data_IF_697459628686
#
_entry.id   IF_697459628686
#
_cell.length_a   1.000
_cell.length_b   1.000
_cell.length_c   1.000
_cell.angle_alpha   90.00
_cell.angle_beta   90.00
_cell.angle_gamma   90.00
#
_symmetry.space_group_name_H-M   'P 1'
#
loop_
_entity.id
_entity.type
_entity.pdbx_description
1 polymer ?
#
# COMPACT_ATOMS: atom_id res chain seq x y z
N UNK A 1 35.06 20.85 -11.56
CA UNK A 1 34.39 21.01 -10.50
C UNK A 1 32.36 21.27 -10.92
N UNK A 2 31.70 20.76 -12.18
CA UNK A 2 30.83 21.18 -12.44
C UNK A 2 29.61 20.26 -13.02
N UNK A 3 29.04 19.37 -11.91
CA UNK A 3 28.44 18.23 -12.42
C UNK A 3 27.62 18.34 -10.64
N UNK A 4 27.31 18.73 -9.94
CA UNK A 4 27.10 18.46 -8.24
C UNK A 4 25.37 19.27 -8.53
N UNK A 5 25.56 20.22 -8.62
CA UNK A 5 24.27 20.72 -8.62
C UNK A 5 23.00 20.38 -9.29
N UNK A 6 23.88 19.88 -10.64
CA UNK A 6 22.23 19.33 -11.69
C UNK A 6 22.01 17.85 -11.21
N UNK A 7 22.90 16.87 -10.42
CA UNK A 7 22.16 15.84 -9.92
C UNK A 7 21.59 16.13 -8.33
N UNK A 8 22.41 17.26 -7.60
CA UNK A 8 21.06 17.81 -6.71
C UNK A 8 19.74 17.83 -7.21
N UNK A 9 19.55 18.85 -7.92
CA UNK A 9 18.29 18.43 -8.88
C UNK A 9 17.18 17.86 -9.20
N UNK A 10 18.30 17.25 -9.78
CA UNK A 10 17.54 15.96 -10.52
C UNK A 10 16.57 14.70 -9.78
N UNK A 11 17.39 14.25 -8.62
CA UNK A 11 17.13 13.66 -7.84
C UNK A 11 16.07 14.62 -6.40
N UNK A 12 16.23 15.51 -6.19
CA UNK A 12 15.04 16.71 -5.70
C UNK A 12 13.63 16.15 -6.33
N UNK A 13 13.59 16.26 -7.47
CA UNK A 13 12.64 16.37 -8.94
C UNK A 13 12.26 14.74 -8.64
N UNK A 14 13.00 14.03 -8.85
CA UNK A 14 12.89 12.13 -8.70
C UNK A 14 11.86 12.21 -7.07
N UNK A 15 12.47 13.08 -6.37
CA UNK A 15 12.13 12.54 -4.84
C UNK A 15 10.30 13.04 -4.87
N UNK A 16 10.13 14.52 -5.41
CA UNK A 16 8.87 15.03 -5.26
C UNK A 16 8.07 14.14 -6.19
N UNK A 17 8.54 14.25 -7.47
CA UNK A 17 7.52 12.72 -8.52
C UNK A 17 7.12 11.41 -7.76
N UNK A 18 8.11 10.90 -6.98
CA UNK A 18 7.30 9.65 -6.09
C UNK A 18 6.83 10.00 -5.29
N UNK A 19 6.84 11.35 -4.44
CA UNK A 19 5.79 11.79 -3.12
C UNK A 19 4.24 11.49 -3.83
N UNK A 20 4.51 12.56 -4.68
CA UNK A 20 2.74 12.34 -5.95
C UNK A 20 2.45 11.59 -6.34
N UNK A 21 3.12 10.65 -6.77
CA UNK A 21 2.81 9.23 -7.03
C UNK A 21 2.47 8.12 -6.15
N UNK A 22 2.93 8.59 -4.66
CA UNK A 22 2.25 7.33 -3.20
C UNK A 22 1.45 8.40 -2.44
N UNK A 23 1.11 9.23 -3.15
CA UNK A 23 0.01 10.06 -2.42
C UNK A 23 -1.42 9.81 -3.27
N UNK A 24 -0.95 10.03 -4.94
CA UNK A 24 -2.03 10.01 -5.56
C UNK A 24 -2.60 7.85 -5.34
N UNK A 25 -1.65 7.28 -5.19
CA UNK A 25 -2.30 5.87 -4.83
C UNK A 25 -2.43 5.65 -3.63
N UNK A 26 -1.73 6.49 -1.96
CA UNK A 26 -2.89 6.72 -1.07
C UNK A 26 -4.60 6.64 -1.04
N UNK A 27 -4.71 8.01 -1.77
CA UNK A 27 -6.05 8.44 -2.31
C UNK A 27 -6.69 7.60 -2.75
N UNK A 28 -6.26 6.56 -3.70
CA UNK A 28 -6.91 5.87 -4.28
C UNK A 28 -7.21 4.88 -3.43
N UNK A 29 -6.37 4.23 -2.57
CA UNK A 29 -6.59 2.99 -2.09
C UNK A 29 -7.65 3.18 -0.67
N UNK A 30 -7.72 4.65 -0.29
CA UNK A 30 -8.57 5.29 0.36
C UNK A 30 -10.12 5.03 0.37
N UNK A 31 -10.83 4.94 -1.34
CA UNK A 31 -11.77 4.87 -1.47
C UNK A 31 -12.11 3.28 -1.67
N UNK A 32 -11.20 2.68 -2.41
CA UNK A 32 -11.79 0.90 -2.24
C UNK A 32 -11.35 0.30 -0.70
N UNK A 33 -10.51 1.01 0.21
CA UNK A 33 -10.28 -0.19 1.32
C UNK A 33 -8.76 -0.55 1.10
N UNK A 34 -7.15 -0.63 1.88
CA UNK A 34 -6.61 -1.80 1.71
C UNK A 34 -7.00 -3.16 2.00
N UNK A 35 -7.18 -4.11 1.23
CA UNK A 35 -7.37 -5.85 1.22
C UNK A 35 -6.69 -6.63 1.95
N UNK A 36 -6.53 -6.92 3.48
CA UNK A 36 -5.51 -7.43 3.83
C UNK A 36 -6.28 -8.66 4.46
N UNK A 37 -7.09 -9.70 3.93
CA UNK A 37 -7.51 -11.11 4.33
C UNK A 37 -8.03 -11.68 2.66
N UNK A 38 -8.35 -12.44 2.38
CA UNK A 38 -8.76 -13.07 0.63
C UNK A 38 -10.22 -13.18 1.02
N UNK A 39 -11.21 -13.46 2.26
CA UNK A 39 -12.73 -13.04 2.56
C UNK A 39 -12.76 -11.37 1.86
N UNK A 40 -12.38 -10.71 2.48
CA UNK A 40 -12.38 -8.89 2.33
C UNK A 40 -12.13 -9.20 0.73
N UNK A 41 -11.21 -9.57 0.21
CA UNK A 41 -11.07 -9.10 -1.13
C UNK A 41 -12.52 -9.66 -1.94
N UNK A 42 -12.69 -10.73 -2.06
CA UNK A 42 -13.70 -11.61 -2.62
C UNK A 42 -15.09 -10.81 -1.79
N UNK A 43 -15.54 -10.92 -0.95
CA UNK A 43 -16.78 -10.03 -0.72
C UNK A 43 -16.80 -8.69 -1.77
N UNK A 44 -15.36 -7.85 -2.08
CA UNK A 44 -15.49 -6.56 -2.13
C UNK A 44 -15.87 -6.75 -3.40
N UNK A 45 -14.66 -7.61 -4.28
CA UNK A 45 -15.39 -7.92 -5.92
C UNK A 45 -16.16 -8.56 -5.75
N UNK A 46 -17.30 -9.17 -4.97
CA UNK A 46 -18.55 -9.46 -5.19
C UNK A 46 -19.47 -8.01 -5.13
N UNK A 47 -19.51 -7.50 -4.27
CA UNK A 47 -20.35 -6.20 -3.93
C UNK A 47 -19.86 -5.09 -5.89
N UNK A 48 -18.99 -5.21 -6.39
CA UNK A 48 -18.34 -3.83 -7.23
C UNK A 48 -19.33 -4.53 -8.23
N UNK A 49 -20.49 -3.44 -9.30
CA UNK A 49 -21.13 -4.73 -10.26
C UNK A 49 -20.01 -3.99 -11.35
N UNK A 50 -19.20 -3.92 -11.74
CA UNK A 50 -18.52 -3.01 -12.98
C UNK A 50 -17.49 -3.78 -12.96
N UNK A 51 -17.40 -4.59 -14.19
CA UNK A 51 -15.76 -5.32 -14.72
C UNK A 51 -14.37 -4.23 -14.75
N UNK A 52 -14.80 -3.44 -15.36
CA UNK A 52 -13.85 -2.06 -15.52
C UNK A 52 -13.65 -1.91 -14.08
N UNK A 53 -14.45 -1.38 -13.11
CA UNK A 53 -14.27 -1.20 -11.87
C UNK A 53 -13.13 -2.45 -10.70
N UNK A 54 -13.80 -3.38 -11.24
CA UNK A 54 -12.71 -4.40 -10.47
C UNK A 54 -11.55 -4.32 -10.65
N UNK A 55 -11.44 -4.17 -12.11
CA UNK A 55 -9.75 -4.25 -12.85
C UNK A 55 -8.68 -3.24 -12.24
N UNK A 56 -10.03 -2.03 -12.11
CA UNK A 56 -8.96 -0.76 -11.52
C UNK A 56 -9.07 -1.42 -10.03
N UNK A 57 -9.78 -1.40 -9.41
CA UNK A 57 -9.26 -1.70 -7.90
C UNK A 57 -8.46 -2.30 -7.42
N UNK A 58 -8.38 -4.16 -8.22
CA UNK A 58 -7.08 -4.55 -8.67
C UNK A 58 -6.04 -4.19 -8.55
N UNK A 59 -6.06 -3.31 -9.80
CA UNK A 59 -4.42 -2.68 -10.26
C UNK A 59 -4.36 -1.94 -9.05
N UNK A 60 -5.45 -0.97 -8.13
CA UNK A 60 -5.17 -0.03 -7.47
C UNK A 60 -4.18 -1.19 -5.97
N UNK A 61 -5.17 -1.89 -5.97
CA UNK A 61 -4.01 -3.18 -5.04
C UNK A 61 -2.81 -3.17 -5.08
N UNK A 62 -2.17 -4.00 -6.23
CA UNK A 62 -1.12 -3.96 -6.84
C UNK A 62 0.04 -2.90 -6.34
N UNK A 63 -0.67 -1.58 -6.91
CA UNK A 63 0.58 -0.61 -7.16
C UNK A 63 0.96 0.02 -5.93
N UNK A 64 -0.23 -0.04 -4.97
CA UNK A 64 -0.41 0.34 -3.52
C UNK A 64 0.81 -0.69 -2.71
N UNK A 65 0.31 -1.60 -2.96
CA UNK A 65 1.52 -2.87 -2.38
C UNK A 65 2.96 -2.67 -2.53
N UNK A 66 2.78 -2.49 -4.27
CA UNK A 66 4.17 -2.33 -4.68
C UNK A 66 5.08 -1.13 -4.37
N UNK A 67 4.67 -0.01 -4.27
CA UNK A 67 4.88 1.46 -4.14
C UNK A 67 4.88 1.83 -2.95
N UNK A 68 3.98 1.91 -2.68
CA UNK A 68 3.48 2.64 -0.76
C UNK A 68 3.79 1.75 0.23
N UNK A 69 3.36 0.56 -0.15
CA UNK A 69 4.12 -0.81 1.19
C UNK A 69 5.19 -1.17 1.20
N UNK A 70 5.73 -1.07 0.09
CA UNK A 70 7.26 -1.31 -0.50
C UNK A 70 7.48 -2.75 -0.30
N UNK A 71 6.23 -4.25 -1.28
CA UNK A 71 6.10 -5.09 -0.63
C UNK A 71 7.20 -5.83 -1.00
N UNK A 72 7.90 -7.00 -0.23
CA UNK A 72 9.03 -7.54 -0.62
C UNK A 72 8.61 -8.74 -1.63
N UNK A 73 8.53 -9.30 -2.45
CA UNK A 73 8.53 -10.44 -3.25
C UNK A 73 9.23 -11.39 -3.75
N UNK A 74 9.21 -12.53 -4.61
CA UNK A 74 10.00 -13.14 -5.12
C UNK A 74 10.16 -12.89 -6.24
N UNK A 75 8.75 -13.16 -7.04
CA UNK A 75 8.76 -12.28 -8.27
C UNK A 75 7.89 -11.01 -8.48
N UNK A 76 9.04 -10.10 -9.56
CA UNK A 76 8.34 -8.41 -9.36
C UNK A 76 6.63 -8.86 -10.15
N UNK A 77 7.04 -9.48 -11.00
CA UNK A 77 5.67 -9.61 -12.17
C UNK A 77 4.41 -9.70 -11.36
N UNK A 78 4.30 -10.14 -10.35
CA UNK A 78 3.05 -10.58 -9.71
C UNK A 78 2.48 -8.94 -9.56
N UNK A 79 2.85 -7.96 -9.54
CA UNK A 79 2.38 -6.55 -9.23
C UNK A 79 2.00 -6.00 -10.74
N UNK A 80 2.17 -6.80 -11.95
CA UNK A 80 2.15 -6.13 -13.31
C UNK A 80 0.70 -6.31 -13.34
N UNK A 81 -0.08 -5.64 -13.85
CA UNK A 81 -1.68 -5.03 -14.61
C UNK A 81 -1.87 -5.78 -16.30
N UNK A 82 -0.25 -6.15 -16.57
CA UNK A 82 -0.07 -6.32 -18.07
C UNK A 82 0.84 -7.58 -18.71
N UNK A 83 0.87 -8.38 -19.41
CA UNK A 83 2.16 -8.90 -19.75
C UNK A 83 2.28 -8.83 -21.07
N UNK A 84 3.12 -8.84 -21.72
CA UNK A 84 3.57 -8.42 -23.22
C UNK A 84 2.90 -7.67 -24.09
N UNK A 85 1.98 -6.13 -23.45
CA UNK A 85 1.04 -5.44 -23.76
C UNK A 85 -0.04 -5.81 -23.87
N UNK A 86 -0.69 -7.21 -23.31
CA UNK A 86 -2.11 -7.74 -23.21
C UNK A 86 -2.38 -7.15 -21.55
N UNK A 87 -3.45 -6.58 -21.07
CA UNK A 87 -3.51 -6.68 -19.76
C UNK A 87 -4.39 -8.15 -18.79
N UNK A 88 -4.15 -8.38 -18.28
CA UNK A 88 -4.23 -9.21 -17.43
C UNK A 88 -5.79 -9.50 -17.00
N UNK A 89 -6.11 -10.72 -16.73
CA UNK A 89 -7.73 -10.88 -16.64
C UNK A 89 -7.93 -10.57 -15.26
N UNK A 90 -9.28 -10.34 -14.91
CA UNK A 90 -9.67 -10.19 -13.73
C UNK A 90 -9.71 -11.19 -12.49
N UNK A 91 -9.35 -12.70 -12.73
CA UNK A 91 -9.10 -13.73 -12.07
C UNK A 91 -7.40 -13.86 -12.10
N UNK A 92 -6.90 -13.29 -12.94
CA UNK A 92 -5.17 -13.25 -12.54
C UNK A 92 -4.91 -12.21 -11.96
N UNK A 93 -5.59 -11.23 -11.86
CA UNK A 93 -5.33 -10.04 -10.82
C UNK A 93 -6.04 -10.24 -9.21
N UNK A 94 -7.08 -11.02 -9.78
CA UNK A 94 -7.57 -11.40 -8.53
C UNK A 94 -6.11 -12.18 -7.60
N UNK A 95 -5.78 -13.38 -8.49
CA UNK A 95 -5.20 -14.62 -7.03
C UNK A 95 -3.55 -13.94 -6.95
N UNK A 96 -3.14 -12.50 -8.17
CA UNK A 96 -2.32 -11.98 -7.52
C UNK A 96 -2.20 -11.59 -6.27
N UNK A 97 -3.24 -10.69 -6.45
CA UNK A 97 -3.42 -9.69 -4.67
C UNK A 97 -3.42 -11.23 -3.86
N UNK A 98 -4.54 -11.71 -3.71
CA UNK A 98 -4.58 -13.03 -2.86
C UNK A 98 -3.55 -13.99 -2.64
N UNK A 99 -2.52 -13.70 -3.53
CA UNK A 99 -1.02 -14.19 -3.20
C UNK A 99 -0.06 -13.35 -2.35
N UNK A 100 -0.37 -11.61 -2.31
CA UNK A 100 0.41 -10.85 -1.85
C UNK A 100 -0.32 -10.94 -0.27
N UNK A 101 -1.50 -11.05 -0.58
CA UNK A 101 -1.95 -11.40 0.93
C UNK A 101 -1.37 -11.89 1.77
N UNK A 102 -1.52 -13.92 0.96
CA UNK A 102 -0.98 -14.29 1.69
C UNK A 102 0.30 -14.37 2.00
N UNK A 103 1.20 -14.16 1.12
CA UNK A 103 2.76 -14.10 1.66
C UNK A 103 2.73 -12.85 2.68
N UNK A 104 2.44 -11.90 2.86
CA UNK A 104 1.89 -10.69 4.06
C UNK A 104 1.40 -11.54 5.11
N UNK A 105 1.17 -12.57 5.42
CA UNK A 105 0.02 -13.09 6.71
C UNK A 105 1.57 -14.06 6.70
N UNK A 106 1.74 -15.14 6.41
CA UNK A 106 2.94 -16.30 6.37
C UNK A 106 4.08 -15.59 6.56
N UNK A 107 4.32 -14.82 6.17
CA UNK A 107 5.69 -14.29 6.37
C UNK A 107 6.12 -13.44 7.93
N UNK A 108 6.51 -14.44 8.84
CA UNK A 108 7.66 -13.66 9.75
C UNK A 108 8.56 -12.81 8.79
N UNK A 109 8.27 -12.12 7.78
CA UNK A 109 9.82 -11.16 7.88
C UNK A 109 9.97 -10.23 8.37
N UNK A 110 10.64 -11.17 9.39
CA UNK A 110 11.66 -10.52 10.64
C UNK A 110 13.20 -10.26 10.07
N UNK A 111 12.90 -11.45 9.30
CA UNK A 111 14.66 -11.93 8.41
C UNK A 111 15.03 -10.75 7.24
N UNK A 112 14.36 -9.78 6.80
CA UNK A 112 14.85 -8.91 5.60
C UNK A 112 14.34 -7.36 5.80
N UNK A 113 14.03 -7.11 6.74
CA UNK A 113 14.11 -5.61 7.85
C UNK A 113 14.94 -5.68 8.75
N UNK A 114 15.80 -6.24 8.52
CA UNK A 114 17.21 -5.70 9.33
C UNK A 114 17.55 -4.38 8.60
N UNK A 115 17.15 -3.27 9.75
CA UNK A 115 17.54 -2.33 10.25
C UNK A 115 16.83 -1.58 10.70
N UNK A 116 15.40 -1.09 10.72
CA UNK A 116 14.77 0.16 11.29
C UNK A 116 13.73 -0.50 12.36
N UNK A 117 13.39 -1.99 13.03
CA UNK A 117 12.68 -2.33 14.14
C UNK A 117 13.57 -2.24 15.59
N UNK A 118 14.35 -1.75 16.33
CA UNK A 118 14.57 -1.81 17.31
C UNK A 118 14.20 -0.34 18.39
N UNK A 119 13.31 0.81 17.54
CA UNK A 119 12.84 0.98 18.22
C UNK A 119 11.52 2.02 18.14
N UNK A 120 10.87 1.39 17.28
CA UNK A 120 9.14 1.96 17.15
C UNK A 120 8.45 2.14 18.25
N UNK A 121 7.33 2.75 19.17
CA UNK A 121 7.00 2.47 19.79
C UNK A 121 5.34 1.89 19.64
N UNK A 122 4.91 0.87 20.49
CA UNK A 122 3.87 0.21 20.24
C UNK A 122 2.74 1.07 19.98
N UNK A 123 2.10 1.71 19.24
CA UNK A 123 1.14 2.58 19.02
C UNK A 123 -0.29 1.98 19.36
N UNK A 124 -0.30 0.67 18.90
CA UNK A 124 -1.24 0.33 19.52
C UNK A 124 -2.35 0.29 20.45
N UNK A 125 -3.67 0.10 20.23
CA UNK A 125 -4.50 0.86 21.26
C UNK A 125 -4.39 2.15 21.98
N UNK A 126 -3.46 3.07 21.35
CA UNK A 126 -3.19 4.47 21.78
C UNK A 126 -4.05 5.48 21.05
N UNK A 127 -4.55 6.72 21.79
CA UNK A 127 -5.37 7.34 21.19
C UNK A 127 -4.29 8.40 20.32
N UNK A 128 -4.80 9.11 19.04
CA UNK A 128 -3.73 9.63 18.67
C UNK A 128 -4.73 11.02 18.09
N UNK A 129 -3.85 11.97 17.85
CA UNK A 129 -4.15 13.20 17.14
C UNK A 129 -3.51 13.27 15.86
N UNK A 130 -4.43 13.20 14.81
CA UNK A 130 -3.12 13.21 13.15
C UNK A 130 -3.45 14.70 12.46
N UNK A 131 -2.82 15.04 12.39
CA UNK A 131 -2.60 16.28 11.13
C UNK A 131 -2.26 16.38 9.73
N UNK A 132 -3.35 16.88 9.49
CA UNK A 132 -3.00 16.50 7.81
C UNK A 132 -3.34 18.19 7.35
N UNK A 133 -3.52 18.49 6.01
CA UNK A 133 -3.27 19.33 5.31
C UNK A 133 -4.86 20.24 6.11
N UNK A 134 -5.95 19.32 5.56
CA UNK A 134 -7.44 20.16 5.83
C UNK A 134 -7.14 20.41 7.42
N UNK A 135 -6.63 19.36 8.05
CA UNK A 135 -7.24 19.58 10.08
C UNK A 135 -6.73 18.92 10.35
N UNK A 136 -6.68 18.64 11.58
CA UNK A 136 -6.68 17.57 13.04
C UNK A 136 -7.36 16.45 13.37
N UNK A 137 -7.26 15.77 13.41
CA UNK A 137 -8.26 14.60 13.18
C UNK A 137 -8.16 13.41 14.55
N UNK A 138 -8.57 13.55 15.25
CA UNK A 138 -8.46 12.47 16.67
C UNK A 138 -9.11 11.30 16.46
N UNK A 139 -8.38 9.77 16.54
CA UNK A 139 -8.49 8.35 16.08
C UNK A 139 -7.61 7.43 17.18
N UNK A 140 -8.51 6.29 16.81
CA UNK A 140 -7.25 5.27 17.75
C UNK A 140 -6.72 4.29 16.62
N UNK A 141 -5.83 4.09 16.56
CA UNK A 141 -4.83 2.89 16.34
C UNK A 141 -5.20 1.87 16.71
N UNK A 142 -6.06 1.14 16.53
CA UNK A 142 -6.55 -0.35 16.32
C UNK A 142 -5.53 -1.24 16.11
N UNK A 143 -4.43 -1.80 15.23
CA UNK A 143 -3.57 -2.97 14.64
C UNK A 143 -2.62 -2.01 13.67
N UNK A 144 -1.68 -3.07 13.54
CA UNK A 144 -0.48 -2.68 12.60
C UNK A 144 -0.80 -3.44 11.59
N UNK A 145 -0.58 -3.12 10.14
CA UNK A 145 -0.65 -3.92 9.02
C UNK A 145 0.49 -4.72 9.26
N UNK A 146 -0.51 -6.16 8.70
CA UNK A 146 0.55 -7.52 8.87
C UNK A 146 1.49 -7.19 7.88
N UNK A 147 2.93 -7.66 8.44
CA UNK A 147 4.16 -7.83 7.87
C UNK A 147 4.85 -6.40 7.53
N UNK A 148 4.02 -5.27 7.80
CA UNK A 148 4.18 -3.67 7.54
C UNK A 148 4.29 -3.33 9.06
N UNK A 149 5.33 -3.64 10.10
CA UNK A 149 5.32 -3.01 11.33
C UNK A 149 5.43 -0.70 10.91
N UNK A 150 5.69 -0.65 10.23
CA UNK A 150 5.77 0.87 10.48
C UNK A 150 4.77 1.53 9.94
N UNK A 151 3.13 0.87 9.50
CA UNK A 151 2.36 1.21 9.16
C UNK A 151 1.01 0.59 9.98
N UNK A 152 -0.18 1.19 10.28
CA UNK A 152 -1.14 1.56 11.27
C UNK A 152 -2.68 1.53 10.68
N UNK A 153 -3.38 0.57 11.09
CA UNK A 153 -4.73 0.51 10.80
C UNK A 153 -5.27 1.74 12.23
N UNK A 154 -6.07 2.49 11.49
CA UNK A 154 -6.75 4.17 12.34
C UNK A 154 -8.23 3.56 11.94
N UNK A 155 -9.10 3.89 13.23
CA UNK A 155 -10.22 4.31 13.06
C UNK A 155 -9.88 5.95 13.85
N UNK A 156 -10.61 6.47 12.95
CA UNK A 156 -11.04 8.06 13.48
C UNK A 156 -12.09 7.87 14.12
N UNK A 157 -12.32 9.22 15.17
CA UNK A 157 -13.52 9.35 15.72
C UNK A 157 -14.48 10.39 14.87
N UNK A 158 -15.82 9.88 14.23
CA UNK A 158 -16.57 10.45 13.98
C UNK A 158 -17.32 11.60 14.24
N UNK A 159 -17.01 12.96 13.65
CA UNK A 159 -17.98 14.23 14.21
C UNK A 159 -19.21 14.05 14.03
#
# INVERSE_FOLDING_TARGET
>A
MHNKAASTTLDTLKEILMDISEEKQTSNIIYYGLWQCKETLDNILMSIPNKCEKRKALVLQLGFRQNVLKQYVKDKKIFNASNNGMLLTIETLTENVKQLIEEAASKDVASNIHQRSSKMPILVNKRISHSFNEGAFDGKVISTVPSFPDYYNIIYDCE
#
